data_IF_929495208687
#
_entry.id   IF_929495208687
#
_cell.length_a   1.000
_cell.length_b   1.000
_cell.length_c   1.000
_cell.angle_alpha   90.00
_cell.angle_beta   90.00
_cell.angle_gamma   90.00
#
_symmetry.space_group_name_H-M   'P 1'
#
loop_
_entity.id
_entity.type
_entity.pdbx_description
1 polymer ?
#
# COMPACT_ATOMS: atom_id res chain seq x y z
N UNK A 1 24.04 40.08 35.80
CA UNK A 1 23.62 40.26 34.22
C UNK A 1 23.88 38.74 34.05
N UNK A 2 23.26 37.70 34.20
CA UNK A 2 23.35 36.00 33.96
C UNK A 2 22.77 36.05 32.53
N UNK A 3 23.80 35.38 31.53
CA UNK A 3 23.48 35.16 29.95
C UNK A 3 22.95 33.87 30.01
N UNK A 4 20.96 33.76 29.51
CA UNK A 4 20.33 32.87 29.67
C UNK A 4 21.21 32.32 28.62
N UNK A 5 21.62 30.24 29.18
CA UNK A 5 22.16 29.67 28.61
C UNK A 5 20.96 28.82 27.80
N UNK A 6 20.75 29.35 26.51
CA UNK A 6 19.70 28.96 25.28
C UNK A 6 19.95 27.74 25.35
N UNK A 7 18.65 26.98 25.81
CA UNK A 7 18.07 25.23 24.99
C UNK A 7 17.96 25.31 23.98
N UNK A 8 18.53 24.49 23.31
CA UNK A 8 18.26 24.42 22.27
C UNK A 8 19.52 23.33 21.60
N UNK A 9 19.96 22.73 22.30
CA UNK A 9 21.10 21.63 21.59
C UNK A 9 20.38 20.10 21.90
N UNK A 10 19.24 19.97 22.24
CA UNK A 10 18.11 18.78 21.83
C UNK A 10 17.81 19.21 20.51
N UNK A 11 17.50 19.88 20.24
CA UNK A 11 16.72 20.18 18.54
C UNK A 11 18.06 19.71 17.44
N UNK A 12 18.99 19.82 17.53
CA UNK A 12 20.15 19.61 16.48
C UNK A 12 20.14 17.92 16.31
N UNK A 13 19.62 17.23 16.71
CA UNK A 13 19.11 15.96 16.47
C UNK A 13 17.69 15.43 16.03
N UNK A 14 16.99 16.11 16.03
CA UNK A 14 15.60 16.35 15.55
C UNK A 14 15.56 15.61 14.08
N UNK A 15 14.51 14.46 13.88
CA UNK A 15 14.32 13.90 12.90
C UNK A 15 14.22 14.86 12.11
N UNK A 16 13.59 15.95 11.87
CA UNK A 16 13.53 17.12 11.33
C UNK A 16 14.59 17.72 10.23
N UNK A 17 15.27 17.56 10.98
CA UNK A 17 16.85 18.22 10.25
C UNK A 17 17.98 17.32 9.26
N UNK A 18 17.65 15.80 9.75
CA UNK A 18 17.80 14.88 8.75
C UNK A 18 16.81 14.46 7.69
N UNK A 19 15.45 14.98 7.62
CA UNK A 19 14.46 15.00 6.22
C UNK A 19 14.31 15.46 5.49
N UNK A 20 15.65 17.02 5.68
CA UNK A 20 16.01 17.81 4.60
C UNK A 20 16.82 17.79 3.44
N UNK A 21 17.68 16.42 3.93
CA UNK A 21 19.05 16.47 3.44
C UNK A 21 19.17 14.91 2.62
N UNK A 22 18.29 13.82 3.15
CA UNK A 22 18.40 12.95 2.50
C UNK A 22 17.01 12.25 1.88
N UNK A 23 17.40 11.75 0.51
CA UNK A 23 16.51 10.93 -0.06
C UNK A 23 15.19 11.20 -0.43
N UNK A 24 14.48 10.66 -2.02
CA UNK A 24 13.19 10.80 -1.84
C UNK A 24 12.02 9.59 -0.92
N UNK A 25 12.47 9.09 -0.48
CA UNK A 25 11.88 7.61 0.46
C UNK A 25 11.70 7.69 1.99
N UNK A 26 11.68 8.62 2.10
CA UNK A 26 11.69 8.97 4.02
C UNK A 26 10.13 8.40 4.43
N UNK A 27 10.17 6.95 4.58
CA UNK A 27 9.35 6.18 5.66
C UNK A 27 9.70 6.40 6.71
N UNK A 28 8.88 6.52 7.84
CA UNK A 28 9.68 6.57 9.58
C UNK A 28 9.27 5.42 10.01
N UNK A 29 10.34 5.01 10.69
CA UNK A 29 10.63 3.99 11.13
C UNK A 29 11.87 4.42 12.63
N UNK A 30 11.62 4.10 13.31
CA UNK A 30 13.14 3.85 14.44
C UNK A 30 14.18 3.21 13.94
N UNK A 31 15.27 4.14 13.54
CA UNK A 31 16.41 3.50 13.12
C UNK A 31 16.93 2.33 13.16
N UNK A 32 16.84 2.24 15.15
CA UNK A 32 17.31 0.54 15.68
C UNK A 32 16.47 -0.40 14.83
N UNK A 33 15.03 -0.13 15.24
CA UNK A 33 14.15 -1.39 14.47
C UNK A 33 14.17 -1.50 13.00
N UNK A 34 14.89 -0.35 12.53
CA UNK A 34 15.19 -0.88 10.68
C UNK A 34 16.40 -1.33 10.59
N UNK A 35 17.58 -1.32 11.55
CA UNK A 35 18.91 -1.58 11.30
C UNK A 35 19.11 -3.40 11.81
N UNK A 36 17.82 -3.88 13.05
CA UNK A 36 17.67 -4.92 13.30
C UNK A 36 16.99 -5.68 12.57
N UNK A 37 15.54 -5.15 11.56
CA UNK A 37 15.12 -5.60 10.50
C UNK A 37 16.23 -6.26 9.49
N UNK A 38 16.66 -5.12 8.77
CA UNK A 38 17.52 -5.46 7.38
C UNK A 38 18.59 -6.43 8.29
N UNK A 39 19.16 -6.36 9.64
CA UNK A 39 19.85 -7.57 9.77
C UNK A 39 19.88 -9.03 9.89
N UNK A 40 18.14 -8.91 10.34
CA UNK A 40 17.50 -10.31 10.62
C UNK A 40 16.84 -10.68 8.91
N UNK A 41 16.62 -10.20 8.10
CA UNK A 41 16.29 -10.58 6.63
C UNK A 41 17.52 -10.68 5.90
N UNK A 42 18.50 -9.94 5.96
CA UNK A 42 19.91 -10.29 5.35
C UNK A 42 20.22 -11.56 5.70
N UNK A 43 19.83 -12.65 7.33
CA UNK A 43 20.22 -13.93 7.51
C UNK A 43 19.30 -14.33 7.07
N UNK A 44 17.90 -14.18 6.89
CA UNK A 44 16.80 -15.09 6.49
C UNK A 44 17.14 -15.72 4.97
N UNK A 45 17.32 -17.32 5.14
CA UNK A 45 17.42 -18.03 3.71
C UNK A 45 15.75 -18.91 3.35
N UNK A 46 14.86 -19.23 4.57
CA UNK A 46 14.12 -20.16 4.52
C UNK A 46 12.16 -19.64 5.02
N UNK A 47 11.42 -19.94 4.78
CA UNK A 47 9.87 -19.53 4.92
C UNK A 47 10.03 -19.56 6.81
N UNK A 48 10.86 -20.52 7.55
CA UNK A 48 10.77 -19.88 8.80
C UNK A 48 11.25 -18.87 9.44
N UNK A 49 12.46 -18.68 8.90
CA UNK A 49 13.44 -16.98 9.05
C UNK A 49 12.60 -16.13 9.19
N UNK A 50 11.68 -16.45 7.94
CA UNK A 50 10.69 -14.29 7.61
C UNK A 50 9.49 -14.74 8.24
N UNK A 51 8.90 -16.50 8.61
CA UNK A 51 8.09 -16.17 9.92
C UNK A 51 8.47 -15.23 11.36
N UNK A 52 9.86 -16.11 11.78
CA UNK A 52 9.96 -15.62 13.10
C UNK A 52 10.45 -14.13 12.97
N UNK A 53 10.86 -13.18 11.64
CA UNK A 53 11.13 -11.90 11.71
C UNK A 53 9.74 -11.22 11.60
N UNK A 54 8.53 -11.76 10.81
CA UNK A 54 7.37 -11.20 10.89
C UNK A 54 6.56 -10.94 12.31
N UNK A 55 6.85 -12.22 13.02
CA UNK A 55 6.27 -12.58 14.34
C UNK A 55 7.01 -11.47 15.45
N UNK A 56 8.51 -11.50 15.26
CA UNK A 56 9.26 -10.36 16.18
C UNK A 56 8.51 -9.55 15.75
N UNK A 57 8.57 -8.59 14.46
CA UNK A 57 8.65 -7.04 13.87
C UNK A 57 7.17 -6.96 14.04
N UNK A 58 5.73 -7.40 13.80
CA UNK A 58 4.79 -7.24 13.72
C UNK A 58 4.41 -5.92 13.76
N UNK A 59 4.61 -5.50 15.05
CA UNK A 59 4.00 -4.15 15.75
C UNK A 59 4.71 -2.82 14.79
N UNK A 60 6.19 -3.09 14.21
CA UNK A 60 6.81 -2.10 13.18
C UNK A 60 5.71 -1.97 11.95
N UNK A 61 5.98 -3.76 11.53
CA UNK A 61 5.72 -3.58 10.03
C UNK A 61 3.71 -3.43 9.66
N UNK A 62 3.20 -3.63 11.03
CA UNK A 62 1.19 -2.81 11.00
C UNK A 62 1.90 -1.87 10.86
N UNK A 63 2.20 -0.68 10.56
CA UNK A 63 2.31 0.50 10.60
C UNK A 63 3.15 1.52 10.13
N UNK A 64 3.85 1.68 9.20
CA UNK A 64 5.03 2.28 8.62
C UNK A 64 4.47 3.26 8.11
N UNK A 65 4.97 4.74 8.59
CA UNK A 65 4.32 5.94 8.46
C UNK A 65 5.01 6.60 6.92
N UNK A 66 4.24 6.63 6.17
CA UNK A 66 4.88 7.21 4.65
C UNK A 66 4.58 8.63 4.50
N UNK A 67 5.85 9.17 3.73
CA UNK A 67 5.61 10.72 3.37
C UNK A 67 4.61 11.17 2.71
N UNK A 68 4.33 12.05 2.21
CA UNK A 68 3.32 12.92 1.12
C UNK A 68 4.14 12.66 -0.27
N UNK A 69 3.13 12.03 -0.91
CA UNK A 69 3.33 11.01 -2.47
C UNK A 69 3.89 12.58 -3.32
N UNK A 70 4.75 12.60 -4.30
CA UNK A 70 4.84 13.56 -5.09
C UNK A 70 3.80 13.85 -6.20
N UNK A 71 3.36 14.51 -6.79
CA UNK A 71 2.27 14.48 -7.34
C UNK A 71 2.80 13.91 -8.88
N UNK A 72 1.26 12.95 -9.43
CA UNK A 72 1.64 12.41 -10.99
C UNK A 72 0.70 13.21 -11.39
N UNK A 73 0.88 13.41 -12.99
CA UNK A 73 0.38 13.56 -14.02
C UNK A 73 -1.09 13.08 -13.87
N UNK A 74 -2.29 13.97 -14.43
CA UNK A 74 -3.52 13.31 -14.61
C UNK A 74 -3.40 12.07 -15.27
N UNK A 75 -2.48 12.14 -16.61
CA UNK A 75 -2.60 11.05 -17.85
C UNK A 75 -2.10 9.82 -17.20
N UNK A 76 -1.22 10.06 -16.53
CA UNK A 76 -0.39 8.79 -15.33
C UNK A 76 -1.74 8.62 -14.45
N UNK A 77 -2.31 9.30 -13.44
CA UNK A 77 -3.31 8.50 -12.58
C UNK A 77 -4.62 8.28 -13.64
N UNK A 78 -5.02 8.38 -14.55
CA UNK A 78 -5.85 7.85 -15.94
C UNK A 78 -5.42 6.50 -16.33
N UNK A 79 -4.29 6.28 -16.54
CA UNK A 79 -3.50 5.46 -17.31
C UNK A 79 -3.69 4.14 -16.12
N UNK A 80 -3.15 4.28 -14.70
CA UNK A 80 -3.22 3.47 -13.43
C UNK A 80 -4.69 3.26 -13.06
N UNK A 81 -5.88 4.06 -13.50
CA UNK A 81 -7.13 3.40 -12.82
C UNK A 81 -8.06 2.77 -13.43
N UNK A 82 -8.18 3.10 -15.05
CA UNK A 82 -8.56 2.64 -16.01
C UNK A 82 -8.39 0.84 -15.97
N UNK A 83 -7.53 -0.06 -15.75
CA UNK A 83 -7.69 -1.42 -16.01
C UNK A 83 -7.78 -2.03 -14.40
N UNK A 84 -8.43 -0.97 -13.55
CA UNK A 84 -8.67 -1.35 -11.93
C UNK A 84 -9.66 -1.88 -11.55
N UNK A 85 -10.15 -2.59 -10.76
CA UNK A 85 -11.34 -2.71 -9.84
C UNK A 85 -11.54 -1.89 -8.61
N UNK A 86 -12.78 -1.45 -8.41
CA UNK A 86 -12.61 -0.54 -7.13
C UNK A 86 -13.97 -1.47 -6.32
N UNK A 87 -13.81 -1.18 -5.11
CA UNK A 87 -14.55 -1.85 -4.10
C UNK A 87 -14.90 0.00 -3.52
N UNK A 88 -16.33 0.41 -3.82
CA UNK A 88 -16.32 1.37 -2.95
C UNK A 88 -17.45 1.36 -1.72
N UNK A 89 -17.52 1.33 -0.38
CA UNK A 89 -18.06 1.45 0.26
C UNK A 89 -18.63 -0.10 0.37
N UNK A 90 -18.10 -1.09 -0.19
CA UNK A 90 -18.41 -2.61 -0.53
C UNK A 90 -19.42 -2.85 -1.81
N UNK A 91 -19.35 -2.06 -2.71
CA UNK A 91 -19.79 -1.90 -4.05
C UNK A 91 -18.71 -2.10 -5.06
N UNK A 92 -18.97 -2.99 -6.10
CA UNK A 92 -17.55 -3.47 -6.57
C UNK A 92 -18.15 -2.32 -8.47
N UNK A 93 -17.21 -1.67 -8.26
CA UNK A 93 -16.86 -1.57 -9.59
C UNK A 93 -15.79 -1.50 -10.46
N UNK A 94 -16.52 -1.95 -12.20
CA UNK A 94 -15.18 -2.03 -12.65
C UNK A 94 -14.64 -3.51 -13.20
N UNK A 95 -13.82 -3.56 -14.14
CA UNK A 95 -13.42 -5.44 -14.34
C UNK A 95 -14.43 -5.95 -15.51
N UNK A 96 -14.72 -5.39 -15.99
CA UNK A 96 -15.83 -5.99 -17.51
C UNK A 96 -16.28 -5.01 -18.55
N UNK A 97 -16.46 -5.39 -19.72
CA UNK A 97 -16.75 -4.63 -20.70
C UNK A 97 -18.35 -4.01 -20.38
N UNK A 98 -18.67 -3.48 -19.38
CA UNK A 98 -19.90 -2.69 -19.30
C UNK A 98 -19.93 -1.61 -17.93
N UNK A 99 -18.76 -2.05 -17.12
CA UNK A 99 -18.89 -0.58 -16.34
C UNK A 99 -17.64 0.47 -16.77
N UNK A 100 -18.15 1.55 -17.03
CA UNK A 100 -17.32 2.53 -17.40
C UNK A 100 -16.37 3.14 -16.19
N UNK A 101 -15.08 3.81 -16.35
CA UNK A 101 -14.40 4.58 -15.48
C UNK A 101 -15.41 5.71 -15.10
N UNK A 102 -16.59 6.16 -16.02
CA UNK A 102 -17.30 7.72 -15.89
C UNK A 102 -17.96 7.42 -14.55
N UNK A 103 -18.82 5.96 -14.66
CA UNK A 103 -19.40 5.08 -13.36
C UNK A 103 -19.07 5.77 -12.18
N UNK A 104 -17.70 5.26 -11.86
CA UNK A 104 -16.72 5.41 -10.56
C UNK A 104 -16.72 7.22 -10.68
N UNK A 105 -16.63 7.83 -11.48
CA UNK A 105 -16.85 9.23 -11.02
C UNK A 105 -18.14 9.85 -11.03
N UNK A 106 -19.49 9.06 -11.93
CA UNK A 106 -20.40 9.68 -10.86
C UNK A 106 -20.63 9.44 -9.57
N UNK A 107 -20.37 7.81 -9.36
CA UNK A 107 -20.27 7.55 -7.49
C UNK A 107 -19.78 8.51 -6.84
N UNK A 108 -18.19 8.17 -6.98
CA UNK A 108 -17.10 9.52 -6.32
C UNK A 108 -17.79 10.85 -6.28
N UNK A 109 -18.52 11.49 -7.05
CA UNK A 109 -18.90 12.79 -7.51
C UNK A 109 -20.61 12.98 -6.37
N UNK A 110 -21.22 11.51 -6.04
CA UNK A 110 -22.58 11.97 -5.78
C UNK A 110 -21.69 11.68 -4.36
N UNK A 111 -20.88 11.11 -3.82
CA UNK A 111 -20.24 11.48 -2.45
C UNK A 111 -19.83 12.51 -1.77
N UNK A 112 -18.87 13.18 -2.60
CA UNK A 112 -18.36 14.59 -3.04
C UNK A 112 -19.59 15.60 -2.81
N UNK A 113 -20.58 15.78 -3.65
CA UNK A 113 -21.83 17.03 -3.55
C UNK A 113 -21.71 17.12 -2.38
N UNK A 114 -21.86 16.16 -0.99
CA UNK A 114 -22.59 16.27 0.15
C UNK A 114 -22.28 17.07 0.78
N UNK A 115 -21.14 17.47 0.50
CA UNK A 115 -20.07 18.59 1.64
C UNK A 115 -19.13 19.25 0.54
N UNK A 116 -18.87 19.80 -1.10
CA UNK A 116 -18.25 20.32 -1.27
C UNK A 116 -19.16 21.38 -2.09
N UNK A 117 -18.93 23.16 -1.92
CA UNK A 117 -19.13 24.35 -2.23
C UNK A 117 -19.29 24.32 -2.97
N UNK A 118 -18.91 24.12 -4.16
CA UNK A 118 -19.00 24.31 -5.47
C UNK A 118 -18.28 23.24 -6.54
N UNK A 119 -19.07 22.99 -7.58
CA UNK A 119 -18.28 22.83 -8.61
C UNK A 119 -17.37 22.40 -8.94
N UNK A 120 -16.67 22.92 -8.89
CA UNK A 120 -14.93 23.23 -9.14
C UNK A 120 -14.18 22.43 -8.01
N UNK A 121 -14.41 22.40 -7.02
CA UNK A 121 -14.31 21.65 -5.30
C UNK A 121 -14.57 20.43 -5.56
N UNK A 122 -15.29 20.00 -6.20
CA UNK A 122 -16.02 18.80 -6.37
C UNK A 122 -14.97 18.19 -7.55
N UNK A 123 -15.01 18.44 -8.28
CA UNK A 123 -13.73 18.36 -9.64
C UNK A 123 -12.19 17.53 -8.82
N UNK A 124 -11.83 18.53 -8.05
CA UNK A 124 -10.92 18.89 -7.39
C UNK A 124 -10.62 17.68 -5.65
N UNK A 125 -11.79 17.87 -5.39
CA UNK A 125 -11.60 16.54 -4.20
C UNK A 125 -11.98 15.13 -5.15
N UNK A 126 -12.19 14.93 -5.95
CA UNK A 126 -12.51 13.44 -6.88
C UNK A 126 -11.17 13.52 -7.81
N UNK A 127 -10.45 14.31 -8.06
CA UNK A 127 -9.21 14.29 -8.49
C UNK A 127 -8.20 13.60 -7.42
N UNK A 128 -8.03 14.23 -6.23
CA UNK A 128 -7.35 13.96 -5.45
C UNK A 128 -7.66 12.28 -4.99
N UNK A 129 -9.02 11.87 -4.91
CA UNK A 129 -9.59 10.75 -4.53
C UNK A 129 -8.87 9.91 -5.57
N UNK A 130 -8.35 9.91 -6.99
CA UNK A 130 -7.91 8.95 -7.97
C UNK A 130 -6.54 8.99 -8.32
N UNK A 131 -6.06 10.10 -7.73
CA UNK A 131 -4.93 10.25 -7.39
C UNK A 131 -4.40 9.46 -6.52
N UNK A 132 -4.49 9.21 -5.38
CA UNK A 132 -4.23 8.37 -4.11
C UNK A 132 -4.66 7.15 -4.85
N UNK A 133 -5.79 6.70 -5.92
CA UNK A 133 -5.47 5.29 -6.25
C UNK A 133 -4.77 4.97 -7.24
N UNK A 134 -3.44 5.68 -7.26
CA UNK A 134 -2.37 5.43 -8.35
C UNK A 134 -1.51 4.72 -7.84
N UNK A 135 -1.52 3.08 -8.71
CA UNK A 135 -1.06 2.18 -8.60
C UNK A 135 0.40 2.52 -8.76
N UNK A 136 0.89 3.29 -9.66
CA UNK A 136 2.46 3.82 -9.80
C UNK A 136 3.08 4.11 -8.42
N UNK A 137 2.11 5.41 -7.29
CA UNK A 137 2.31 5.74 -5.96
C UNK A 137 2.68 4.46 -5.18
N UNK A 138 1.58 4.03 -5.00
CA UNK A 138 1.11 2.66 -3.54
C UNK A 138 1.77 1.59 -4.26
N UNK A 139 2.52 0.82 -5.19
CA UNK A 139 3.14 0.44 -5.43
C UNK A 139 4.77 0.33 -5.44
N UNK A 140 5.29 1.63 -5.99
CA UNK A 140 6.39 2.26 -5.48
C UNK A 140 6.67 2.22 -4.24
N UNK A 141 6.11 2.88 -3.46
CA UNK A 141 6.29 3.20 -2.15
C UNK A 141 6.35 1.42 -1.18
N UNK A 142 5.26 0.65 -1.74
CA UNK A 142 5.14 -0.63 -1.29
C UNK A 142 6.24 -1.49 -1.51
N UNK A 143 7.20 -1.35 -2.75
CA UNK A 143 8.13 -2.18 -3.41
C UNK A 143 9.56 -1.36 -2.29
N UNK A 144 9.39 -0.17 -2.98
CA UNK A 144 11.18 0.41 -1.90
C UNK A 144 10.94 0.23 -0.41
N UNK A 145 9.66 0.13 0.27
CA UNK A 145 9.62 -0.39 1.79
C UNK A 145 9.99 -1.79 2.30
N UNK A 146 9.63 -2.62 1.06
CA UNK A 146 9.92 -4.54 1.18
C UNK A 146 11.08 -4.64 0.70
N UNK A 147 11.93 -3.48 -0.21
CA UNK A 147 13.32 -4.39 -0.54
C UNK A 147 13.96 -3.78 0.26
N UNK A 148 14.11 -2.23 0.88
CA UNK A 148 14.90 -1.87 1.65
C UNK A 148 14.75 -2.33 3.49
N UNK A 149 13.56 -3.06 3.21
CA UNK A 149 13.50 -3.90 5.15
C UNK A 149 13.99 -5.29 4.87
N UNK A 150 13.06 -5.83 3.98
CA UNK A 150 13.53 -7.47 4.24
C UNK A 150 14.05 -7.91 2.86
N UNK A 151 14.91 -7.14 1.91
CA UNK A 151 15.30 -8.13 1.28
C UNK A 151 16.90 -7.92 1.54
N UNK A 152 17.78 -8.59 0.95
CA UNK A 152 19.06 -9.84 0.88
C UNK A 152 19.95 -9.42 -0.51
N UNK A 153 20.77 -9.10 -0.55
CA UNK A 153 21.69 -9.54 -1.76
C UNK A 153 21.90 -11.65 -2.36
N UNK A 154 21.39 -12.07 -1.29
CA UNK A 154 20.56 -13.60 -1.75
C UNK A 154 19.33 -13.91 -1.95
N UNK A 155 18.83 -12.87 -2.00
CA UNK A 155 17.08 -12.37 -2.34
C UNK A 155 16.72 -11.76 -3.47
N UNK A 156 15.84 -12.53 -4.38
CA UNK A 156 15.11 -11.63 -5.94
C UNK A 156 13.36 -11.57 -5.14
N UNK A 157 13.58 -9.95 -5.06
CA UNK A 157 12.05 -9.71 -4.61
C UNK A 157 11.12 -9.68 -5.65
N UNK A 158 10.30 -10.35 -6.45
CA UNK A 158 9.86 -10.03 -7.61
C UNK A 158 7.82 -9.46 -7.15
N UNK A 159 7.21 -8.85 -8.18
CA UNK A 159 5.86 -8.75 -7.91
C UNK A 159 5.23 -9.96 -7.95
N UNK A 160 4.18 -10.53 -7.37
CA UNK A 160 3.06 -11.09 -7.50
C UNK A 160 2.37 -10.86 -8.44
N UNK A 161 1.28 -12.03 -8.95
CA UNK A 161 0.18 -11.79 -9.34
C UNK A 161 -0.88 -11.04 -8.11
N UNK A 162 -1.52 -10.17 -8.65
CA UNK A 162 -2.22 -9.21 -7.50
C UNK A 162 -3.59 -8.66 -8.75
N UNK A 163 -3.88 -9.75 -9.76
CA UNK A 163 -4.65 -9.14 -10.74
C UNK A 163 -5.80 -9.45 -10.35
N UNK A 164 -6.73 -8.75 -9.79
CA UNK A 164 -8.16 -9.18 -9.53
C UNK A 164 -8.43 -8.50 -8.02
N UNK A 165 -7.24 -7.73 -7.27
CA UNK A 165 -7.73 -7.15 -6.11
C UNK A 165 -8.23 -5.84 -6.33
N UNK A 166 -9.37 -5.43 -5.88
CA UNK A 166 -10.02 -4.21 -5.69
C UNK A 166 -9.58 -2.94 -4.94
N UNK A 167 -9.16 -2.12 -5.79
CA UNK A 167 -9.02 -0.69 -4.77
C UNK A 167 -9.99 -0.46 -3.93
N UNK A 168 -9.79 -0.40 -2.50
CA UNK A 168 -10.95 -0.51 -1.69
C UNK A 168 -10.70 1.01 -1.18
N UNK A 169 -12.08 1.83 -1.52
CA UNK A 169 -12.54 3.16 -1.13
C UNK A 169 -13.63 3.09 0.38
N UNK A 170 -13.37 3.36 1.36
CA UNK A 170 -13.99 3.58 1.87
C UNK A 170 -14.60 5.19 2.52
N UNK A 171 -15.85 5.41 2.68
CA UNK A 171 -16.46 6.70 3.22
C UNK A 171 -16.74 6.69 4.40
N UNK A 172 -16.85 7.31 4.86
CA UNK A 172 -17.21 7.23 6.12
C UNK A 172 -18.87 7.95 6.62
N UNK A 173 -19.26 6.94 7.16
CA UNK A 173 -21.17 7.57 7.67
C UNK A 173 -20.86 8.58 8.17
N UNK A 174 -19.72 8.45 9.27
CA UNK A 174 -20.02 8.91 10.48
C UNK A 174 -19.08 10.83 10.15
N UNK A 175 -18.55 10.58 9.13
CA UNK A 175 -17.55 11.59 8.57
C UNK A 175 -17.67 11.61 7.07
N UNK A 176 -18.90 12.27 6.17
CA UNK A 176 -18.85 12.26 4.65
C UNK A 176 -17.47 12.70 4.24
N UNK A 177 -16.43 13.52 4.75
CA UNK A 177 -15.15 14.26 4.20
C UNK A 177 -13.95 13.36 4.45
N UNK A 178 -14.27 12.09 5.08
CA UNK A 178 -13.13 11.24 5.50
C UNK A 178 -13.28 10.22 4.59
N UNK A 179 -12.55 9.75 3.48
CA UNK A 179 -12.12 8.72 3.06
C UNK A 179 -10.52 7.89 3.08
N UNK A 180 -11.15 6.47 3.39
CA UNK A 180 -9.75 5.72 3.49
C UNK A 180 -9.52 4.79 2.00
N UNK A 181 -8.60 5.16 2.00
CA UNK A 181 -8.16 4.24 0.63
C UNK A 181 -7.05 3.32 0.38
N UNK A 182 -7.31 1.88 0.16
CA UNK A 182 -6.36 0.86 0.32
C UNK A 182 -6.00 0.35 -0.82
N UNK A 183 -4.76 -0.36 -1.15
CA UNK A 183 -4.14 -1.00 -2.13
C UNK A 183 -3.11 -1.93 -2.07
N UNK A 184 -3.40 -3.14 -2.13
CA UNK A 184 -2.67 -4.45 -1.52
C UNK A 184 -1.76 -4.50 -2.98
N UNK A 185 -0.20 -4.72 -2.49
CA UNK A 185 0.44 -5.33 -3.31
C UNK A 185 0.95 -6.55 -2.69
N UNK A 186 1.50 -7.25 -3.54
CA UNK A 186 1.68 -8.43 -3.14
C UNK A 186 3.32 -8.69 -3.98
N UNK A 187 4.61 -9.39 -3.34
CA UNK A 187 6.05 -9.92 -3.37
C UNK A 187 6.11 -11.60 -3.06
N UNK A 188 6.74 -11.68 -4.23
CA UNK A 188 7.49 -13.21 -4.27
C UNK A 188 9.11 -12.97 -3.78
N UNK A 189 9.36 -13.49 -2.82
CA UNK A 189 11.14 -13.42 -2.58
C UNK A 189 11.56 -14.88 -2.91
N UNK A 190 12.35 -15.41 -4.29
CA UNK A 190 13.13 -15.99 -4.07
C UNK A 190 14.38 -15.93 -3.60
N UNK A 191 15.31 -17.05 -3.33
CA UNK A 191 16.89 -17.02 -3.21
C UNK A 191 17.18 -17.02 -4.57
N UNK A 192 18.47 -16.54 -4.66
CA UNK A 192 19.22 -16.59 -6.23
C UNK A 192 18.89 -17.90 -6.61
N UNK A 193 19.61 -18.87 -5.81
CA UNK A 193 19.48 -20.31 -6.04
C UNK A 193 18.29 -21.21 -6.59
N UNK A 194 16.77 -20.77 -6.20
CA UNK A 194 15.65 -20.74 -6.48
C UNK A 194 15.31 -19.97 -7.97
N UNK A 195 16.01 -18.99 -8.16
CA UNK A 195 15.84 -18.26 -9.58
C UNK A 195 16.43 -19.50 -10.58
N UNK A 196 17.91 -19.25 -10.06
CA UNK A 196 18.79 -20.11 -11.36
C UNK A 196 18.18 -21.48 -11.53
N UNK A 197 17.36 -22.35 -10.63
CA UNK A 197 16.90 -23.40 -10.95
C UNK A 197 15.34 -23.36 -11.42
N UNK A 198 14.82 -21.78 -11.70
CA UNK A 198 13.42 -21.89 -12.67
C UNK A 198 13.61 -21.92 -14.05
N UNK A 199 13.17 -23.50 -14.65
CA UNK A 199 12.98 -23.99 -15.81
C UNK A 199 12.01 -22.85 -16.40
N UNK A 200 12.09 -22.75 -17.88
CA UNK A 200 10.81 -22.20 -18.37
C UNK A 200 8.97 -23.11 -18.19
N UNK A 201 8.96 -24.23 -17.19
CA UNK A 201 8.08 -25.05 -17.13
C UNK A 201 7.62 -25.21 -15.71
N UNK A 202 8.86 -24.98 -15.18
CA UNK A 202 8.69 -25.32 -13.42
C UNK A 202 8.84 -24.04 -12.61
N UNK A 203 7.28 -23.67 -12.30
CA UNK A 203 7.09 -22.74 -10.88
C UNK A 203 8.04 -23.41 -9.55
N UNK A 204 8.86 -22.83 -9.44
CA UNK A 204 9.57 -22.55 -8.17
C UNK A 204 8.73 -21.81 -6.83
N UNK A 205 8.33 -22.70 -6.01
CA UNK A 205 7.25 -21.82 -4.74
C UNK A 205 8.49 -21.25 -4.13
N UNK A 206 8.04 -19.69 -3.81
CA UNK A 206 8.88 -18.43 -3.33
C UNK A 206 9.55 -19.28 -1.81
N UNK A 207 10.55 -18.32 -1.02
CA UNK A 207 10.70 -18.75 -0.07
C UNK A 207 9.79 -18.22 0.85
N UNK A 208 9.19 -17.03 0.36
CA UNK A 208 8.32 -15.83 1.69
C UNK A 208 7.63 -15.55 0.46
N UNK A 209 6.15 -15.04 0.79
CA UNK A 209 4.96 -14.34 -0.01
C UNK A 209 4.79 -13.29 1.46
N UNK A 210 4.58 -12.16 0.59
CA UNK A 210 4.56 -11.02 1.55
C UNK A 210 3.57 -9.82 0.86
N UNK A 211 2.64 -9.69 1.28
CA UNK A 211 1.58 -8.71 1.27
C UNK A 211 1.58 -7.84 2.09
N UNK A 212 1.30 -6.25 1.14
CA UNK A 212 1.46 -4.77 1.66
C UNK A 212 0.04 -4.63 1.30
N UNK A 213 -0.49 -3.56 2.76
CA UNK A 213 -1.84 -2.70 2.33
C UNK A 213 -1.36 -1.14 2.33
N UNK A 214 -0.84 -0.37 1.20
CA UNK A 214 -0.82 0.99 1.25
C UNK A 214 -1.95 1.64 1.75
N UNK A 215 -2.25 1.88 2.58
CA UNK A 215 -3.76 2.74 3.31
C UNK A 215 -3.01 4.38 2.90
N UNK A 216 -3.99 4.78 2.71
CA UNK A 216 -4.14 6.39 2.67
C UNK A 216 -5.43 6.99 3.12
N UNK A 217 -5.46 7.89 4.03
CA UNK A 217 -6.49 8.57 4.92
C UNK A 217 -6.92 9.87 4.82
N UNK A 218 -7.56 10.55 3.80
CA UNK A 218 -7.99 12.01 3.41
C UNK A 218 -9.16 12.36 4.26
N UNK A 219 -9.03 13.91 5.40
CA UNK A 219 -9.87 14.50 5.46
C UNK A 219 -10.04 15.62 4.65
N UNK A 220 -10.98 15.51 4.09
CA UNK A 220 -11.71 17.03 3.03
C UNK A 220 -12.04 18.25 3.75
N UNK A 221 -12.21 18.15 5.10
CA UNK A 221 -13.00 19.00 5.71
C UNK A 221 -11.14 19.80 6.14
N UNK A 222 -10.77 18.69 7.00
CA UNK A 222 -9.34 19.55 7.65
C UNK A 222 -8.04 19.81 6.58
N UNK A 223 -8.18 19.15 5.28
CA UNK A 223 -7.19 19.52 4.14
C UNK A 223 -5.88 18.49 4.61
N UNK A 224 -6.03 17.20 5.44
CA UNK A 224 -5.25 16.30 6.33
C UNK A 224 -5.13 15.16 5.43
N UNK A 225 -4.21 14.90 5.19
CA UNK A 225 -3.77 13.54 4.67
C UNK A 225 -2.55 12.52 5.04
N UNK A 226 -3.11 11.11 5.57
CA UNK A 226 -1.67 10.51 6.51
C UNK A 226 -1.79 9.15 5.04
N UNK A 227 -0.45 8.41 5.28
CA UNK A 227 -0.64 7.68 4.45
C UNK A 227 0.34 6.74 5.26
N UNK A 228 0.16 5.20 5.13
CA UNK A 228 0.99 4.08 5.74
C UNK A 228 0.79 2.72 5.31
N UNK A 229 1.98 2.09 5.75
CA UNK A 229 1.69 0.72 4.63
C UNK A 229 1.96 -0.60 5.89
N UNK A 230 1.16 -1.26 6.06
CA UNK A 230 1.37 -2.45 6.29
C UNK A 230 1.70 -3.66 5.86
N UNK A 231 2.59 -4.73 6.41
CA UNK A 231 3.72 -5.05 5.69
C UNK A 231 2.86 -6.94 6.40
N UNK A 232 2.61 -7.86 6.10
CA UNK A 232 2.04 -8.81 6.56
C UNK A 232 2.85 -10.47 5.55
N UNK A 233 3.43 -11.64 6.34
CA UNK A 233 3.57 -12.33 5.59
C UNK A 233 2.43 -13.04 5.20
N UNK A 234 2.87 -13.61 3.97
CA UNK A 234 1.11 -14.65 3.46
C UNK A 234 1.50 -16.30 3.49
N UNK A 235 0.56 -17.08 4.59
CA UNK A 235 0.95 -18.14 5.15
C UNK A 235 0.85 -19.26 3.84
N UNK A 236 1.01 -20.07 3.12
CA UNK A 236 0.76 -21.13 2.40
C UNK A 236 -0.43 -21.63 2.28
N UNK A 237 -1.27 -21.76 3.43
CA UNK A 237 -2.14 -22.19 3.48
C UNK A 237 -3.89 -20.63 3.64
N UNK A 238 -3.23 -19.94 3.18
CA UNK A 238 -4.28 -18.66 3.04
C UNK A 238 -4.72 -18.36 1.53
N UNK A 239 -3.99 -19.17 0.56
CA UNK A 239 -4.42 -19.22 -0.50
C UNK A 239 -3.85 -18.37 -1.73
N UNK A 240 -3.68 -18.90 -3.05
CA UNK A 240 -3.72 -17.96 -4.23
C UNK A 240 -4.64 -17.29 -4.27
N UNK A 241 -5.30 -15.75 -4.97
CA UNK A 241 -5.81 -15.58 -5.20
C UNK A 241 -5.78 -16.26 -6.38
N UNK A 242 -7.33 -16.79 -6.71
CA UNK A 242 -8.01 -17.63 -7.48
C UNK A 242 -7.66 -17.44 -9.15
N UNK A 243 -7.24 -18.54 -9.73
CA UNK A 243 -7.38 -18.91 -11.08
C UNK A 243 -7.06 -17.94 -12.43
N UNK A 244 -6.38 -17.65 -13.12
CA UNK A 244 -6.49 -17.05 -14.37
C UNK A 244 -7.84 -17.30 -15.60
N UNK A 245 -8.28 -18.25 -15.30
CA UNK A 245 -9.89 -18.91 -16.22
C UNK A 245 -10.98 -18.86 -15.84
N UNK A 246 -11.64 -18.00 -14.57
CA UNK A 246 -12.81 -17.68 -13.77
C UNK A 246 -13.47 -16.93 -14.66
N UNK A 247 -13.56 -16.71 -16.10
CA UNK A 247 -14.84 -16.25 -16.14
C UNK A 247 -15.46 -17.00 -16.80
N UNK A 248 -16.35 -17.32 -15.40
CA UNK A 248 -17.53 -18.07 -16.04
C UNK A 248 -18.43 -17.39 -14.90
N UNK A 249 -19.29 -16.51 -15.30
CA UNK A 249 -21.14 -15.94 -15.62
C UNK A 249 -21.64 -16.79 -13.95
N UNK A 250 -21.20 -16.48 -13.05
CA UNK A 250 -21.72 -16.79 -11.61
C UNK A 250 -21.35 -15.54 -10.85
N UNK A 251 -22.57 -14.86 -10.09
CA UNK A 251 -22.21 -14.15 -8.97
C UNK A 251 -21.67 -15.59 -7.57
N UNK A 252 -20.55 -15.21 -7.67
CA UNK A 252 -19.50 -15.48 -6.73
C UNK A 252 -19.73 -14.36 -5.72
N UNK A 253 -20.56 -14.32 -4.26
CA UNK A 253 -20.70 -13.35 -3.34
C UNK A 253 -18.81 -13.66 -2.36
N UNK A 254 -18.49 -12.59 -3.37
CA UNK A 254 -17.01 -12.40 -2.66
C UNK A 254 -16.83 -11.48 -1.47
N UNK A 255 -16.49 -12.86 -0.19
CA UNK A 255 -16.44 -12.14 1.00
C UNK A 255 -15.56 -11.53 0.99
N UNK A 256 -15.53 -10.12 0.48
CA UNK A 256 -14.44 -9.51 0.65
C UNK A 256 -13.96 -8.63 2.16
N UNK A 257 -15.22 -9.33 2.86
CA UNK A 257 -15.23 -9.23 4.72
C UNK A 257 -14.01 -9.60 5.12
N UNK A 258 -13.45 -10.97 4.50
CA UNK A 258 -11.75 -11.29 5.22
C UNK A 258 -10.63 -10.20 4.66
N UNK A 259 -10.59 -9.56 3.87
CA UNK A 259 -9.54 -8.73 3.62
C UNK A 259 -9.42 -7.78 4.73
N UNK A 260 -10.85 -7.23 5.44
CA UNK A 260 -10.69 -6.52 6.36
C UNK A 260 -10.67 -7.70 7.43
N UNK A 261 -10.93 -8.43 7.82
CA UNK A 261 -10.81 -9.27 9.26
C UNK A 261 -9.39 -9.39 9.66
N UNK A 262 -8.41 -9.23 8.41
CA UNK A 262 -7.09 -9.26 8.90
C UNK A 262 -6.41 -7.60 9.71
N UNK A 263 -7.44 -6.74 9.47
CA UNK A 263 -7.34 -5.29 9.98
C UNK A 263 -7.10 -5.36 11.99
N UNK A 264 -7.50 -6.91 12.49
CA UNK A 264 -7.19 -6.68 13.71
C UNK A 264 -5.64 -6.81 14.38
#
# INVERSE_FOLDING_TARGET
>A
MQAKRSDNEMYKYSSFQYLRETDPLLWEINPLDQTAIRKKAAAAASAPDYAVLFTKYAHVLKHIVLPRPRPISIEQTLRDIIPELFLINNILYGGGDTESIDDIFEVLEGYVRRFAASHDECVHIVSAILQACARTIAGGDSYFVVRTLLGSSSMVIRPAHNHGMPIVIDISSAKPTMFTITLQSAFMFHTVDEIERMDEADEVAPTCRVQTLHVQEIDFETSKSTRHLKIRQVLPDEGEPLDRNSHSSRSVNHDYGALLDGLG
#
